data_IF_307261179963
#
_entry.id   IF_307261179963
#
_cell.length_a   1.000
_cell.length_b   1.000
_cell.length_c   1.000
_cell.angle_alpha   90.00
_cell.angle_beta   90.00
_cell.angle_gamma   90.00
#
_symmetry.space_group_name_H-M   'P 1'
#
loop_
_entity.id
_entity.type
_entity.pdbx_description
1 polymer ?
#
# COMPACT_ATOMS: atom_id res chain seq x y z
N UNK A 1 12.96 -17.19 21.57
CA UNK A 1 12.21 -17.39 21.18
C UNK A 1 10.25 -17.26 21.02
N UNK A 2 9.88 -16.88 19.70
CA UNK A 2 8.59 -16.58 19.47
C UNK A 2 7.81 -18.10 18.83
N UNK A 3 6.27 -17.54 18.71
CA UNK A 3 5.04 -18.34 18.15
C UNK A 3 4.52 -18.13 17.03
N UNK A 4 3.98 -19.13 15.71
CA UNK A 4 3.50 -18.19 14.96
C UNK A 4 2.43 -18.93 15.06
N UNK A 5 1.01 -18.06 14.95
CA UNK A 5 -0.04 -19.01 14.86
C UNK A 5 -0.38 -18.79 13.43
N UNK A 6 -0.96 -19.89 12.74
CA UNK A 6 -1.27 -19.46 11.58
C UNK A 6 -2.86 -19.26 11.71
N UNK A 7 -3.77 -19.22 11.24
CA UNK A 7 -5.32 -18.61 11.29
C UNK A 7 -6.23 -18.83 9.76
N UNK A 8 -6.90 -19.79 9.77
CA UNK A 8 -7.81 -19.69 8.41
C UNK A 8 -8.58 -18.89 8.29
N UNK A 9 -8.61 -17.62 7.73
CA UNK A 9 -9.71 -16.51 7.62
C UNK A 9 -10.45 -16.80 6.76
N UNK A 10 -11.65 -16.83 6.61
CA UNK A 10 -13.05 -17.26 6.17
C UNK A 10 -13.57 -15.63 5.55
N UNK A 11 -13.91 -15.89 4.44
CA UNK A 11 -14.01 -14.36 2.94
C UNK A 11 -14.83 -13.32 4.15
N UNK A 12 -15.87 -13.62 5.01
CA UNK A 12 -16.55 -12.76 5.79
C UNK A 12 -15.59 -11.82 6.83
N UNK A 13 -14.38 -12.26 7.08
CA UNK A 13 -13.09 -11.81 8.14
C UNK A 13 -12.39 -11.05 7.73
N UNK A 14 -12.66 -10.20 6.45
CA UNK A 14 -11.39 -9.23 6.21
C UNK A 14 -10.62 -8.34 7.17
N UNK A 15 -11.57 -8.08 7.98
CA UNK A 15 -10.85 -7.39 9.06
C UNK A 15 -9.80 -8.00 9.61
N UNK A 16 -9.53 -9.55 10.06
CA UNK A 16 -8.91 -10.26 10.55
C UNK A 16 -7.29 -10.70 10.20
N UNK A 17 -7.18 -9.81 8.70
CA UNK A 17 -6.22 -9.99 7.66
C UNK A 17 -4.85 -9.51 8.53
N UNK A 18 -5.32 -8.64 9.30
CA UNK A 18 -4.23 -7.83 9.95
C UNK A 18 -3.79 -8.00 11.44
N UNK A 19 -3.28 -7.92 12.45
CA UNK A 19 -3.00 -7.53 13.66
C UNK A 19 -3.41 -6.83 14.58
N UNK A 20 -4.23 -5.99 13.88
CA UNK A 20 -4.98 -5.19 14.46
C UNK A 20 -6.40 -5.44 15.06
N UNK A 21 -6.87 -6.52 13.83
CA UNK A 21 -8.17 -6.91 13.41
C UNK A 21 -8.10 -8.41 14.49
N UNK A 22 -7.35 -9.34 14.39
CA UNK A 22 -6.73 -10.26 15.44
C UNK A 22 -6.93 -9.96 16.61
N UNK A 23 -6.07 -8.64 17.03
CA UNK A 23 -5.94 -7.85 18.44
C UNK A 23 -7.40 -7.91 18.91
N UNK A 24 -8.25 -6.78 17.91
CA UNK A 24 -10.01 -6.93 18.04
C UNK A 24 -10.63 -7.47 18.55
N UNK A 25 -10.80 -8.87 17.54
CA UNK A 25 -11.13 -10.15 18.10
C UNK A 25 -10.88 -10.63 19.71
N UNK A 26 -9.61 -10.06 19.74
CA UNK A 26 -9.22 -10.88 21.22
C UNK A 26 -9.43 -9.99 22.42
N UNK A 27 -9.86 -8.85 22.03
CA UNK A 27 -10.25 -8.04 22.80
C UNK A 27 -11.81 -8.27 23.33
N UNK A 28 -12.73 -8.60 22.31
CA UNK A 28 -13.99 -8.60 22.51
C UNK A 28 -13.86 -10.39 23.35
N UNK A 29 -13.02 -11.15 22.76
CA UNK A 29 -12.98 -12.48 23.87
C UNK A 29 -12.61 -12.33 24.92
N UNK A 30 -11.74 -11.63 25.50
CA UNK A 30 -11.26 -11.37 26.85
C UNK A 30 -11.40 -10.14 27.11
N UNK A 31 -12.01 -9.16 27.08
CA UNK A 31 -12.58 -8.48 27.74
C UNK A 31 -11.26 -7.31 28.09
N UNK A 32 -9.76 -7.70 27.98
CA UNK A 32 -9.07 -6.67 27.86
C UNK A 32 -9.05 -5.45 26.64
N UNK A 33 -8.09 -4.98 27.58
CA UNK A 33 -8.39 -3.52 26.72
C UNK A 33 -7.53 -3.43 25.00
N UNK A 34 -7.83 -3.22 24.49
CA UNK A 34 -6.85 -2.62 22.67
C UNK A 34 -6.32 -2.12 23.03
N UNK A 35 -4.73 -2.04 22.89
CA UNK A 35 -3.86 -0.82 22.64
C UNK A 35 -3.50 -0.81 21.03
N UNK A 36 -3.67 0.28 20.57
CA UNK A 36 -3.11 0.37 19.22
C UNK A 36 -1.82 1.52 18.94
N UNK A 37 -1.64 1.19 18.33
CA UNK A 37 -0.26 2.15 18.04
C UNK A 37 -0.24 3.61 18.04
N UNK A 38 0.82 4.50 18.70
CA UNK A 38 0.88 5.97 18.53
C UNK A 38 1.32 6.07 17.37
N UNK A 39 0.66 7.21 16.50
CA UNK A 39 0.98 7.68 15.09
C UNK A 39 1.87 8.98 15.69
N UNK A 40 3.35 9.29 15.18
CA UNK A 40 3.58 10.34 15.01
C UNK A 40 4.61 10.36 13.71
N UNK A 41 4.21 12.02 13.11
CA UNK A 41 5.15 12.25 11.92
C UNK A 41 5.97 13.19 12.27
N UNK A 42 7.50 12.89 11.89
CA UNK A 42 8.39 14.22 11.93
C UNK A 42 7.79 14.82 10.32
N UNK A 43 7.43 15.44 10.51
CA UNK A 43 7.22 16.65 9.41
C UNK A 43 8.00 17.66 8.85
N UNK A 44 8.10 17.67 7.56
CA UNK A 44 8.64 18.91 7.24
C UNK A 44 7.67 19.99 7.14
N UNK A 45 8.80 21.34 6.87
CA UNK A 45 7.55 22.55 6.85
C UNK A 45 7.40 22.64 5.17
N UNK A 46 6.76 22.00 4.61
CA UNK A 46 5.93 22.76 3.09
C UNK A 46 4.77 21.51 3.57
N UNK A 47 4.11 21.76 2.45
CA UNK A 47 2.64 21.39 2.28
C UNK A 47 2.44 20.72 1.35
N UNK A 48 2.21 19.11 1.50
CA UNK A 48 1.53 18.04 0.10
C UNK A 48 1.10 18.64 -0.91
N UNK A 49 0.40 19.76 -1.43
CA UNK A 49 -0.28 20.20 -2.29
C UNK A 49 0.94 20.98 -3.12
N UNK A 50 2.57 20.88 -2.52
CA UNK A 50 3.44 21.37 -3.41
C UNK A 50 3.97 20.81 -4.20
N UNK A 51 3.44 19.22 -4.32
CA UNK A 51 4.47 17.63 -4.55
C UNK A 51 2.95 17.39 -5.29
N UNK A 52 1.85 17.18 -4.58
CA UNK A 52 0.95 15.93 -5.40
C UNK A 52 -0.47 16.51 -5.66
N UNK A 53 -0.72 16.36 -6.40
CA UNK A 53 -2.03 16.40 -7.17
C UNK A 53 -3.09 15.23 -7.40
N UNK A 54 -4.06 15.09 -6.53
CA UNK A 54 -4.68 13.40 -6.80
C UNK A 54 -6.12 13.78 -7.32
N UNK A 55 -6.33 12.79 -8.44
CA UNK A 55 -7.76 12.99 -9.18
C UNK A 55 -8.47 12.04 -9.07
N UNK A 56 -9.67 11.31 -8.55
CA UNK A 56 -10.31 10.21 -8.62
C UNK A 56 -11.29 10.76 -9.57
N UNK A 57 -11.23 10.10 -11.17
CA UNK A 57 -12.17 9.63 -12.18
C UNK A 57 -13.05 9.05 -11.51
N UNK A 58 -13.09 8.08 -11.11
CA UNK A 58 -14.07 6.77 -10.91
C UNK A 58 -14.32 6.53 -9.53
N UNK A 59 -14.93 7.34 -8.80
CA UNK A 59 -15.31 7.51 -7.51
C UNK A 59 -16.26 6.29 -6.77
N UNK A 60 -16.90 5.60 -7.63
CA UNK A 60 -17.55 4.42 -7.20
C UNK A 60 -16.61 3.10 -7.23
N UNK A 61 -15.16 3.19 -8.01
CA UNK A 61 -14.38 2.19 -7.44
C UNK A 61 -13.11 2.50 -7.12
N UNK A 62 -13.35 4.05 -6.20
CA UNK A 62 -12.15 4.18 -5.49
C UNK A 62 -12.88 5.44 -4.38
N UNK A 63 -13.42 5.03 -3.25
CA UNK A 63 -14.14 5.78 -2.42
C UNK A 63 -13.09 6.83 -1.75
N UNK A 64 -11.98 6.14 -2.16
CA UNK A 64 -11.01 6.99 -0.81
C UNK A 64 -9.60 7.26 -1.32
N UNK A 65 -8.35 7.67 -1.58
CA UNK A 65 -7.32 7.47 -2.01
C UNK A 65 -6.63 8.71 -1.33
N UNK A 66 -5.26 8.03 -0.45
CA UNK A 66 -4.80 9.52 0.66
C UNK A 66 -3.15 9.39 -0.94
N UNK A 67 -2.25 10.26 -0.61
CA UNK A 67 -1.54 10.66 -1.28
C UNK A 67 -0.46 11.34 0.08
N UNK A 68 0.69 10.65 0.24
CA UNK A 68 1.71 11.39 0.99
C UNK A 68 3.21 11.51 0.89
N UNK A 69 3.65 12.83 0.89
CA UNK A 69 5.11 12.63 0.28
C UNK A 69 6.62 12.22 1.24
N UNK A 70 7.03 11.51 0.87
CA UNK A 70 8.07 11.28 2.43
C UNK A 70 9.40 11.38 1.97
N UNK A 71 10.09 12.69 2.07
CA UNK A 71 11.28 12.94 1.47
C UNK A 71 12.54 13.16 2.14
N UNK A 72 13.92 12.70 1.84
CA UNK A 72 15.04 12.58 2.83
C UNK A 72 15.37 11.41 2.60
N UNK A 73 14.61 10.12 2.14
CA UNK A 73 15.04 8.96 2.35
C UNK A 73 15.87 8.36 2.37
N UNK A 74 16.41 6.98 2.51
CA UNK A 74 17.69 6.44 2.36
C UNK A 74 17.00 4.46 2.12
N UNK A 75 17.03 4.31 1.30
CA UNK A 75 16.89 2.64 0.76
C UNK A 75 17.88 2.03 0.87
N UNK A 76 17.40 1.09 1.76
CA UNK A 76 19.08 -0.07 1.83
C UNK A 76 18.07 -1.11 2.68
N UNK A 77 19.61 -1.80 3.29
CA UNK A 77 18.72 -3.04 4.08
C UNK A 77 17.57 -3.17 5.43
N UNK A 78 16.61 -3.80 5.43
CA UNK A 78 15.89 -3.58 6.71
C UNK A 78 16.43 -4.02 7.92
N UNK A 79 16.30 -3.56 8.69
CA UNK A 79 16.60 -3.98 10.21
C UNK A 79 16.00 -5.48 10.99
N UNK A 80 17.02 -5.61 11.52
CA UNK A 80 16.42 -7.56 11.92
C UNK A 80 15.15 -7.63 12.62
N UNK A 81 14.28 -6.40 13.26
CA UNK A 81 13.26 -6.13 13.73
C UNK A 81 12.24 -6.72 12.92
N UNK A 82 12.23 -5.77 11.89
CA UNK A 82 11.07 -6.05 10.58
C UNK A 82 12.01 -7.31 9.35
N UNK A 83 12.45 -7.38 9.24
CA UNK A 83 13.09 -9.29 8.44
C UNK A 83 12.62 -9.80 9.22
N UNK A 84 12.99 -10.22 10.67
CA UNK A 84 12.73 -11.62 10.95
C UNK A 84 11.28 -11.50 11.46
N UNK A 85 10.51 -10.52 11.37
CA UNK A 85 8.65 -10.66 11.59
C UNK A 85 7.81 -10.47 10.16
N UNK A 86 8.28 -10.06 9.09
CA UNK A 86 8.06 -10.60 7.91
C UNK A 86 8.49 -11.95 7.89
N UNK A 87 9.67 -12.38 7.68
CA UNK A 87 10.04 -14.04 7.88
C UNK A 87 9.36 -14.71 8.28
N UNK A 88 8.71 -14.49 9.24
CA UNK A 88 8.06 -15.42 10.56
C UNK A 88 6.17 -15.71 10.09
N UNK A 89 6.05 -14.68 8.97
CA UNK A 89 4.78 -14.66 8.64
C UNK A 89 5.30 -15.07 6.86
N UNK A 90 6.29 -15.59 6.55
CA UNK A 90 6.38 -15.87 5.04
C UNK A 90 6.55 -14.53 4.00
N UNK A 91 6.56 -13.83 4.99
CA UNK A 91 6.93 -12.59 3.22
C UNK A 91 8.66 -12.52 3.13
N UNK A 92 9.11 -12.54 2.42
CA UNK A 92 10.31 -12.02 1.85
C UNK A 92 11.10 -10.67 2.07
N UNK A 93 11.84 -10.50 3.16
CA UNK A 93 12.62 -9.04 3.19
C UNK A 93 13.35 -8.60 1.56
N UNK A 94 13.43 -7.40 1.42
CA UNK A 94 13.54 -6.83 0.41
C UNK A 94 14.71 -5.67 0.64
N UNK A 95 13.91 -4.85 0.51
CA UNK A 95 14.57 -3.39 1.85
C UNK A 95 13.59 -2.87 2.60
N UNK A 96 14.13 -1.93 3.31
CA UNK A 96 13.81 -0.87 4.35
C UNK A 96 12.06 -0.38 4.00
N UNK A 97 11.96 0.27 2.95
CA UNK A 97 10.50 0.94 2.27
C UNK A 97 9.64 -0.30 1.66
N UNK A 98 10.09 -0.96 1.30
CA UNK A 98 9.27 -2.25 0.78
C UNK A 98 8.87 -2.90 2.23
N UNK A 99 9.63 -3.13 2.86
CA UNK A 99 9.44 -4.58 4.04
C UNK A 99 8.15 -3.44 4.97
N UNK A 100 8.62 -1.90 5.12
CA UNK A 100 7.41 -1.25 5.89
C UNK A 100 6.39 -1.32 5.39
N UNK A 101 6.07 -0.75 4.16
CA UNK A 101 4.52 -1.25 3.23
C UNK A 101 4.26 -2.62 3.78
N UNK A 102 5.07 -3.47 3.76
CA UNK A 102 4.44 -5.34 3.93
C UNK A 102 4.15 -5.10 5.24
N UNK A 103 4.73 -4.45 6.00
CA UNK A 103 4.43 -4.60 7.45
C UNK A 103 3.34 -3.76 8.12
N UNK A 104 3.07 -2.43 7.23
CA UNK A 104 2.30 -1.82 7.53
C UNK A 104 0.59 -2.71 7.12
N UNK A 105 0.84 -3.32 6.11
CA UNK A 105 -0.23 -4.30 5.64
C UNK A 105 -0.35 -5.41 6.21
N UNK A 106 0.69 -5.73 6.81
CA UNK A 106 0.44 -6.98 8.00
C UNK A 106 -0.06 -6.45 9.33
N UNK A 107 -0.09 -5.40 9.65
CA UNK A 107 -0.46 -5.04 10.92
C UNK A 107 -1.79 -4.14 10.81
N UNK A 108 -2.26 -3.38 9.29
CA UNK A 108 -3.38 -2.91 9.69
C UNK A 108 -4.50 -3.64 8.61
N UNK A 109 -3.93 -4.35 7.76
CA UNK A 109 -5.23 -4.82 6.90
C UNK A 109 -5.61 -4.33 5.82
N UNK A 110 -4.61 -3.07 5.49
CA UNK A 110 -4.87 -1.89 4.40
C UNK A 110 -3.35 -2.37 3.97
N UNK A 111 -3.36 -2.83 2.37
CA UNK A 111 -2.19 -2.34 1.67
C UNK A 111 -1.81 -1.05 1.20
N UNK A 112 -0.73 -0.41 1.56
CA UNK A 112 -0.15 0.49 1.27
C UNK A 112 0.47 0.23 -0.42
N UNK A 113 0.80 1.21 -1.20
CA UNK A 113 2.41 1.14 -2.19
C UNK A 113 2.53 2.51 -2.19
N UNK A 114 4.50 2.34 -2.35
CA UNK A 114 5.56 3.66 -2.28
C UNK A 114 5.92 3.52 -4.16
N UNK A 115 5.63 4.70 -4.39
CA UNK A 115 6.23 5.34 -5.81
C UNK A 115 7.35 5.84 -5.60
N UNK A 116 8.49 5.92 -6.26
CA UNK A 116 9.68 6.73 -6.37
C UNK A 116 8.98 7.78 -7.44
N UNK A 117 8.94 9.16 -6.37
CA UNK A 117 8.30 10.37 -6.79
C UNK A 117 9.11 10.78 -8.10
N UNK A 118 10.58 10.77 -8.18
CA UNK A 118 11.45 11.15 -8.99
C UNK A 118 10.51 10.52 -10.59
N UNK A 119 9.52 9.69 -10.24
CA UNK A 119 9.44 8.71 -11.75
C UNK A 119 7.43 9.30 -11.76
N UNK A 120 7.37 9.71 -10.85
CA UNK A 120 5.84 9.85 -11.52
C UNK A 120 5.81 11.61 -12.30
N UNK A 121 4.97 11.45 -13.04
CA UNK A 121 5.32 12.31 -13.97
C UNK A 121 3.92 13.52 -13.69
N UNK A 122 4.91 15.13 -13.14
CA UNK A 122 3.99 16.08 -12.74
C UNK A 122 3.51 15.95 -11.32
N UNK A 123 4.13 15.38 -10.33
CA UNK A 123 3.54 14.60 -9.31
C UNK A 123 1.99 14.59 -9.02
N UNK A 124 1.24 14.18 -10.53
CA UNK A 124 -0.04 13.90 -10.53
C UNK A 124 -0.52 12.34 -10.29
N UNK A 125 -1.53 12.06 -9.48
CA UNK A 125 -2.35 10.75 -9.86
C UNK A 125 -3.41 11.38 -9.80
N UNK A 126 -4.06 9.82 -11.20
CA UNK A 126 -4.96 10.18 -11.60
C UNK A 126 -5.40 8.80 -11.29
N UNK A 127 -6.65 8.03 -10.67
CA UNK A 127 -7.31 7.00 -10.56
C UNK A 127 -8.57 6.62 -11.04
N UNK A 128 -8.36 6.34 -12.42
CA UNK A 128 -8.98 6.10 -13.70
C UNK A 128 -9.39 4.85 -14.00
N UNK A 129 -10.12 4.52 -15.40
CA UNK A 129 -10.18 3.28 -15.91
C UNK A 129 -8.71 3.42 -17.10
N UNK A 130 -8.35 2.38 -17.35
CA UNK A 130 -7.44 1.69 -18.41
C UNK A 130 -8.16 2.67 -19.96
N UNK A 131 -7.36 3.30 -20.52
CA UNK A 131 -8.04 3.78 -21.45
C UNK A 131 -7.32 2.78 -22.79
N UNK A 132 -7.99 2.30 -23.70
CA UNK A 132 -7.78 1.25 -25.03
C UNK A 132 -6.39 1.94 -25.57
N UNK A 133 -5.41 0.59 -25.74
CA UNK A 133 -4.20 0.43 -26.67
C UNK A 133 -3.28 0.80 -25.11
N UNK A 134 -3.96 1.23 -23.92
CA UNK A 134 -2.59 1.30 -22.92
C UNK A 134 -1.43 0.30 -22.24
N UNK A 135 -0.48 0.40 -21.86
CA UNK A 135 0.11 -1.05 -21.80
C UNK A 135 0.98 -0.80 -20.17
N UNK A 136 1.03 -1.47 -19.31
CA UNK A 136 1.42 -1.58 -18.19
C UNK A 136 2.16 -3.10 -17.86
N UNK A 137 3.82 -2.71 -17.51
CA UNK A 137 4.53 -4.33 -17.25
C UNK A 137 4.65 -4.00 -15.17
N UNK A 138 3.89 -5.21 -14.64
CA UNK A 138 4.29 -5.33 -13.21
C UNK A 138 5.50 -5.23 -12.78
N UNK A 139 5.75 -5.00 -11.13
CA UNK A 139 7.06 -5.10 -10.75
C UNK A 139 7.73 -6.68 -10.57
N UNK A 140 7.27 -7.64 -11.14
CA UNK A 140 7.70 -8.77 -11.64
C UNK A 140 8.08 -9.08 -12.75
N UNK A 141 7.99 -8.00 -13.70
CA UNK A 141 8.20 -8.31 -14.89
C UNK A 141 7.01 -8.22 -16.28
N UNK A 142 6.30 -9.03 -15.69
CA UNK A 142 4.89 -9.53 -16.40
C UNK A 142 4.14 -8.43 -17.26
N UNK A 143 3.76 -8.97 -18.30
CA UNK A 143 3.09 -7.65 -19.50
C UNK A 143 1.63 -7.69 -19.03
N UNK A 144 0.81 -7.29 -18.46
CA UNK A 144 -0.34 -6.82 -17.78
C UNK A 144 -1.23 -6.36 -18.96
N UNK A 145 -1.89 -6.93 -19.60
CA UNK A 145 -3.14 -7.30 -20.80
C UNK A 145 -4.16 -6.28 -20.26
N UNK A 146 -3.93 -4.90 -19.72
CA UNK A 146 -4.70 -3.89 -19.46
C UNK A 146 -6.02 -3.57 -20.04
N UNK A 147 -7.59 -3.92 -19.71
CA UNK A 147 -8.21 -3.64 -20.59
C UNK A 147 -9.00 -2.35 -20.06
N UNK A 148 -10.00 -2.28 -20.97
CA UNK A 148 -10.80 -0.45 -20.56
C UNK A 148 -11.70 -0.90 -19.22
N UNK A 149 -12.24 -2.04 -19.34
CA UNK A 149 -12.86 -2.49 -17.52
C UNK A 149 -11.89 -2.28 -16.21
N UNK A 150 -10.22 -2.02 -16.48
CA UNK A 150 -9.73 -2.41 -15.17
C UNK A 150 -9.31 -1.15 -14.87
N UNK A 151 -9.72 -0.42 -12.96
CA UNK A 151 -9.05 0.47 -12.66
C UNK A 151 -7.19 0.16 -12.08
N UNK A 152 -6.75 1.99 -13.04
CA UNK A 152 -5.24 2.02 -12.72
C UNK A 152 -5.24 3.01 -12.40
N UNK A 153 -4.15 3.16 -11.40
CA UNK A 153 -3.41 4.33 -10.89
C UNK A 153 -2.49 4.96 -12.35
N UNK A 154 -2.86 6.21 -12.86
CA UNK A 154 -1.86 6.98 -13.81
C UNK A 154 -1.28 8.04 -13.23
N UNK A 155 -0.66 8.78 -14.12
CA UNK A 155 -0.15 9.58 -14.11
C UNK A 155 -0.41 10.80 -14.81
N UNK A 156 0.46 11.57 -15.25
CA UNK A 156 0.05 12.96 -16.56
C UNK A 156 0.49 12.05 -17.69
N UNK A 157 1.24 10.61 -17.93
CA UNK A 157 1.92 10.18 -18.84
C UNK A 157 1.06 8.63 -19.29
N UNK A 158 0.58 7.99 -18.43
CA UNK A 158 -0.20 6.97 -18.43
C UNK A 158 -0.02 6.09 -16.79
N UNK A 159 -0.49 4.79 -17.24
CA UNK A 159 -1.07 4.08 -16.08
C UNK A 159 0.56 3.49 -15.39
N UNK A 160 0.62 4.15 -14.15
CA UNK A 160 1.35 2.96 -13.21
C UNK A 160 1.52 2.49 -12.37
N UNK A 161 0.42 2.41 -12.21
CA UNK A 161 0.02 0.76 -11.66
C UNK A 161 -1.52 -0.17 -11.74
N UNK A 162 -1.76 -0.96 -11.38
CA UNK A 162 -2.92 -1.96 -11.48
C UNK A 162 -3.90 -1.48 -10.55
N UNK A 163 -4.42 -0.96 -10.25
CA UNK A 163 -4.92 -0.32 -9.01
C UNK A 163 -5.52 -1.90 -7.86
N UNK A 164 -4.66 -1.41 -6.60
CA UNK A 164 -4.97 -2.48 -5.66
C UNK A 164 -4.47 -4.33 -5.76
N UNK A 165 -3.86 -4.10 -7.10
CA UNK A 165 -3.51 -5.38 -7.82
C UNK A 165 -2.04 -5.61 -7.59
N UNK A 166 -1.40 -4.79 -8.46
CA UNK A 166 0.17 -4.54 -8.66
C UNK A 166 0.63 -3.34 -8.79
N UNK A 167 1.46 -3.14 -8.66
CA UNK A 167 2.43 -1.64 -8.89
C UNK A 167 3.45 -1.84 -10.59
N UNK A 168 3.59 -1.25 -11.00
CA UNK A 168 4.29 -1.31 -12.07
C UNK A 168 5.81 -1.16 -12.07
N UNK A 169 6.39 -1.23 -13.24
CA UNK A 169 7.98 -1.70 -12.46
C UNK A 169 8.63 -0.17 -13.13
N UNK A 170 7.96 0.91 -14.02
CA UNK A 170 8.19 2.06 -14.16
C UNK A 170 8.80 2.70 -13.17
N UNK A 171 7.82 2.73 -12.21
CA UNK A 171 7.88 3.73 -10.60
C UNK A 171 8.07 2.55 -9.60
N UNK A 172 8.49 1.57 -9.39
CA UNK A 172 8.87 0.94 -8.46
C UNK A 172 10.16 2.06 -7.89
N UNK A 173 10.12 1.20 -5.99
CA UNK A 173 11.19 1.93 -5.66
C UNK A 173 12.79 1.41 -5.51
N UNK A 174 13.62 2.00 -6.10
CA UNK A 174 14.79 1.67 -5.63
C UNK A 174 16.40 1.80 -5.10
N UNK A 175 17.11 1.33 -5.41
CA UNK A 175 18.63 1.75 -4.25
C UNK A 175 18.66 3.48 -4.27
N UNK A 176 17.84 4.25 -5.37
CA UNK A 176 18.68 5.23 -5.81
C UNK A 176 17.16 6.34 -5.37
N UNK A 177 15.96 5.63 -4.75
CA UNK A 177 14.92 6.51 -4.73
C UNK A 177 15.33 7.40 -3.17
N UNK A 178 14.55 8.68 -3.17
CA UNK A 178 15.51 9.82 -2.03
C UNK A 178 14.05 10.09 -1.48
N UNK A 179 12.65 10.22 -2.91
CA UNK A 179 11.59 11.08 -2.30
C UNK A 179 10.10 9.72 -2.88
N UNK A 180 9.43 9.61 -1.98
CA UNK A 180 8.22 8.75 -2.03
C UNK A 180 6.87 9.48 -2.19
N UNK A 181 6.42 9.10 -3.01
CA UNK A 181 4.78 9.43 -3.38
C UNK A 181 4.43 7.73 -2.12
N UNK A 182 3.62 7.98 -1.12
CA UNK A 182 3.24 6.95 -0.51
C UNK A 182 1.90 6.92 -0.96
N UNK A 183 0.56 5.91 -1.41
CA UNK A 183 -0.52 5.70 -1.79
C UNK A 183 -1.06 4.82 -0.49
N UNK A 184 -2.10 5.14 -0.12
CA UNK A 184 -3.64 3.88 0.90
C UNK A 184 -4.68 4.87 -0.18
N UNK A 185 -5.64 3.64 -0.18
CA UNK A 185 -6.60 3.41 -0.61
C UNK A 185 -7.86 2.38 -0.50
N UNK A 186 -8.78 3.56 -1.05
CA UNK A 186 -9.88 1.87 -0.98
C UNK A 186 -10.21 1.90 -2.07
N UNK A 187 -10.40 0.50 -2.68
CA UNK A 187 -10.67 -0.25 -4.10
C UNK A 187 -11.69 -1.11 -3.93
N UNK A 188 -12.92 -0.81 -5.07
CA UNK A 188 -13.70 -2.00 -5.31
C UNK A 188 -13.61 -3.43 -5.00
N UNK A 189 -14.21 -4.07 -4.25
CA UNK A 189 -13.37 -5.53 -4.16
C UNK A 189 -13.53 -6.18 -5.46
N UNK A 190 -14.68 -6.07 -6.23
CA UNK A 190 -15.30 -6.89 -7.04
C UNK A 190 -14.27 -6.34 -8.32
N UNK A 191 -13.91 -5.04 -8.43
CA UNK A 191 -13.52 -4.94 -9.54
C UNK A 191 -11.73 -5.52 -9.61
N UNK A 192 -11.65 -5.50 -7.79
CA UNK A 192 -9.85 -5.85 -7.59
C UNK A 192 -9.71 -7.30 -8.19
N UNK A 193 -11.05 -8.13 -7.50
CA UNK A 193 -11.38 -9.44 -7.60
C UNK A 193 -11.04 -9.64 -9.25
N UNK A 194 -11.70 -9.32 -9.85
CA UNK A 194 -12.00 -9.50 -11.77
C UNK A 194 -10.31 -9.06 -12.02
N UNK A 195 -9.90 -8.24 -11.75
CA UNK A 195 -8.95 -7.45 -12.50
C UNK A 195 -7.65 -8.39 -11.88
N UNK A 196 -7.30 -8.51 -10.95
CA UNK A 196 -6.30 -9.74 -10.12
C UNK A 196 -6.79 -11.27 -10.77
N UNK A 197 -7.62 -11.77 -11.06
CA UNK A 197 -7.88 -13.49 -11.81
C UNK A 197 -7.48 -12.85 -12.90
N UNK A 198 -8.36 -12.04 -13.82
CA UNK A 198 -7.82 -11.77 -15.31
C UNK A 198 -6.71 -11.77 -15.84
N UNK A 199 -5.66 -10.99 -14.71
CA UNK A 199 -4.33 -10.70 -15.44
C UNK A 199 -3.35 -12.09 -14.87
N UNK A 200 -4.18 -12.76 -14.13
CA UNK A 200 -3.20 -13.95 -13.19
C UNK A 200 -2.05 -13.52 -12.25
N UNK A 201 -2.49 -12.40 -11.69
CA UNK A 201 -1.23 -11.72 -10.77
C UNK A 201 -2.18 -11.35 -9.49
N UNK A 202 -2.06 -12.96 -8.51
CA UNK A 202 -2.47 -12.55 -6.83
C UNK A 202 -1.34 -11.80 -6.14
N UNK A 203 -1.84 -11.66 -5.09
CA UNK A 203 -1.10 -10.55 -4.18
C UNK A 203 -1.63 -10.18 -2.94
N UNK A 204 -0.93 -10.00 -1.92
CA UNK A 204 -1.18 -10.12 -0.44
C UNK A 204 -2.00 -8.78 -0.29
N UNK A 205 -2.30 -7.80 -1.39
CA UNK A 205 -2.24 -6.66 -1.62
C UNK A 205 -4.08 -6.77 -1.80
N UNK A 206 -4.01 -7.28 -3.60
CA UNK A 206 -5.59 -8.14 -3.92
C UNK A 206 -6.27 -9.09 -3.23
N UNK A 207 -5.54 -9.97 -2.35
CA UNK A 207 -6.46 -10.82 -1.41
C UNK A 207 -7.15 -10.00 -0.54
N UNK A 208 -6.97 -8.67 -0.07
CA UNK A 208 -7.07 -8.18 0.83
C UNK A 208 -8.22 -6.86 0.78
N UNK A 209 -7.73 -6.40 -0.49
CA UNK A 209 -8.79 -5.63 -1.27
C UNK A 209 -10.05 -6.35 -1.43
N UNK A 210 -9.88 -7.74 -1.89
CA UNK A 210 -11.13 -8.49 -2.42
C UNK A 210 -11.91 -9.14 -1.40
N UNK A 211 -11.24 -8.77 -0.41
CA UNK A 211 -12.26 -9.18 1.33
C UNK A 211 -12.73 -7.91 2.01
N UNK A 212 -12.58 -6.87 1.20
CA UNK A 212 -12.93 -5.53 1.66
C UNK A 212 -11.81 -5.09 2.80
N UNK A 213 -11.36 -3.72 2.57
CA UNK A 213 -10.51 -2.84 3.47
C UNK A 213 -11.52 -1.80 4.02
N UNK A 214 -11.00 -1.59 5.23
CA UNK A 214 -12.47 -0.03 6.16
C UNK A 214 -11.27 0.75 5.60
N UNK A 215 -12.33 1.35 4.91
CA UNK A 215 -12.10 2.66 4.12
C UNK A 215 -12.21 4.10 5.49
N UNK A 216 -12.81 3.93 6.30
CA UNK A 216 -12.40 5.04 7.53
C UNK A 216 -11.08 4.97 8.07
N UNK A 217 -10.11 3.58 8.26
CA UNK A 217 -8.91 3.08 8.36
C UNK A 217 -7.74 3.54 7.64
N UNK A 218 -8.21 4.71 6.21
CA UNK A 218 -7.08 4.56 5.40
C UNK A 218 -6.32 5.89 5.55
N UNK A 219 -6.85 6.77 6.10
CA UNK A 219 -5.94 7.53 7.14
C UNK A 219 -4.94 7.18 7.57
N UNK A 220 -5.54 6.67 8.38
CA UNK A 220 -4.77 6.35 9.87
C UNK A 220 -3.50 5.30 9.46
N UNK A 221 -4.30 4.23 8.58
CA UNK A 221 -3.27 3.00 7.93
C UNK A 221 -1.74 4.16 7.60
N UNK A 222 -2.49 5.25 6.45
CA UNK A 222 -0.77 5.87 5.44
C UNK A 222 -0.19 6.45 6.20
N UNK A 223 -0.89 7.29 7.70
CA UNK A 223 0.35 7.85 8.44
C UNK A 223 1.21 6.86 9.42
N UNK A 224 0.77 5.84 9.82
CA UNK A 224 1.42 4.69 10.13
C UNK A 224 2.39 3.88 9.47
N UNK A 225 1.45 3.59 7.92
CA UNK A 225 3.11 3.64 6.93
C UNK A 225 4.22 4.67 6.68
N UNK A 226 3.60 5.54 6.93
CA UNK A 226 4.94 6.87 6.80
C UNK A 226 5.22 6.98 7.96
N UNK A 227 5.27 6.42 9.16
CA UNK A 227 6.14 6.79 10.28
C UNK A 227 6.54 5.36 10.00
N UNK A 228 5.99 4.21 10.10
CA UNK A 228 7.22 2.86 9.82
C UNK A 228 8.19 3.11 8.45
N UNK A 229 8.16 3.78 7.37
CA UNK A 229 8.73 4.27 6.60
C UNK A 229 9.63 5.26 7.36
N UNK A 230 8.88 6.15 8.10
CA UNK A 230 10.21 7.22 8.32
C UNK A 230 11.26 6.88 9.28
N UNK A 231 10.37 5.82 10.58
CA UNK A 231 11.77 4.97 11.32
C UNK A 231 12.62 4.25 10.71
N UNK A 232 12.51 3.23 9.46
CA UNK A 232 13.61 2.50 9.17
C UNK A 232 14.40 3.05 7.57
N UNK A 233 13.87 4.00 7.24
CA UNK A 233 14.64 4.57 5.88
C UNK A 233 14.52 5.97 6.01
N UNK A 234 14.22 6.49 7.51
CA UNK A 234 14.81 8.19 7.64
C UNK A 234 13.66 9.28 7.10
N UNK A 235 13.89 10.37 6.53
CA UNK A 235 13.12 11.09 5.63
C UNK A 235 12.24 11.85 6.85
N UNK A 236 11.07 12.61 6.09
CA UNK A 236 10.42 13.69 6.77
C UNK A 236 8.95 13.40 6.19
N UNK A 237 8.09 13.56 6.58
CA UNK A 237 6.71 13.64 5.83
C UNK A 237 6.79 15.07 5.58
N UNK A 238 5.72 15.44 4.47
CA UNK A 238 4.94 16.69 4.10
C UNK A 238 3.39 16.38 4.94
N UNK A 239 3.49 18.03 5.33
CA UNK A 239 2.34 18.46 6.00
C UNK A 239 0.61 18.17 5.20
#
# INVERSE_FOLDING_TARGET
>A
DDVVIDVEITSNRGDCLGYIGIARELTAATGKELKMPVVELDELDKDVTEFADVEIVEPDLCGRYTARIIDGIKVGPSPDWLRKRLEAVGLRSINNVVDATNYAMMETSQPPHAFDYAKIADGKIIVRKTIAGERLTSIDGTQCDVNTDMLVIADAQGPVAVAGVMGGLDTEVSETTTTILLEDAYFDPVSVRTTSRRLALPSEAAFRFERTVDIEMVDWASKRTAQLITQVARGKVAK
#
